data_IF_021395961185
#
_entry.id   IF_021395961185
#
_cell.length_a   1.000
_cell.length_b   1.000
_cell.length_c   1.000
_cell.angle_alpha   90.00
_cell.angle_beta   90.00
_cell.angle_gamma   90.00
#
_symmetry.space_group_name_H-M   'P 1'
#
loop_
_entity.id
_entity.type
_entity.pdbx_description
1 polymer ?
#
# COMPACT_ATOMS: atom_id res chain seq x y z
N UNK A 1 50.21 -0.36 -93.92
CA UNK A 1 48.53 0.08 -94.64
C UNK A 1 48.05 -1.51 -94.07
N UNK A 2 47.47 -0.66 -92.66
CA UNK A 2 46.07 -1.44 -92.15
C UNK A 2 45.44 -0.10 -92.00
N UNK A 3 44.34 0.12 -92.71
CA UNK A 3 43.12 0.91 -92.86
C UNK A 3 41.96 0.91 -92.70
N UNK A 4 41.60 -0.45 -91.62
CA UNK A 4 40.41 -1.46 -91.41
C UNK A 4 40.01 -1.39 -90.17
N UNK A 5 40.71 -0.50 -88.81
CA UNK A 5 40.29 -0.61 -87.45
C UNK A 5 39.78 0.41 -86.93
N UNK A 6 39.90 1.56 -87.73
CA UNK A 6 39.42 2.87 -87.29
C UNK A 6 37.31 2.78 -87.11
N UNK A 7 37.34 2.19 -88.86
CA UNK A 7 35.72 2.14 -89.10
C UNK A 7 35.03 1.36 -88.55
N UNK A 8 35.46 -0.03 -88.03
CA UNK A 8 35.06 -0.71 -87.14
C UNK A 8 35.00 -0.51 -85.65
N UNK A 9 35.45 0.44 -85.19
CA UNK A 9 36.20 1.32 -83.61
C UNK A 9 34.92 1.68 -83.47
N UNK A 10 34.78 2.73 -84.32
CA UNK A 10 33.38 4.19 -84.71
C UNK A 10 32.27 3.63 -84.65
N UNK A 11 31.73 2.62 -85.45
CA UNK A 11 30.71 2.19 -85.45
C UNK A 11 30.32 1.77 -84.24
N UNK A 12 31.27 0.48 -83.30
CA UNK A 12 30.83 -0.08 -82.22
C UNK A 12 31.00 0.78 -81.00
N UNK A 13 31.24 2.28 -81.12
CA UNK A 13 31.15 3.33 -80.24
C UNK A 13 29.82 3.96 -80.52
N UNK A 14 29.24 3.92 -81.81
CA UNK A 14 27.68 4.43 -81.78
C UNK A 14 26.53 3.85 -81.28
N UNK A 15 27.18 2.12 -81.54
CA UNK A 15 26.10 1.00 -80.72
C UNK A 15 26.26 1.09 -79.13
N UNK A 16 27.53 1.51 -79.27
CA UNK A 16 27.72 1.63 -77.68
C UNK A 16 27.19 2.34 -77.07
N UNK A 17 26.93 4.09 -77.35
CA UNK A 17 26.55 5.32 -76.73
C UNK A 17 24.95 5.22 -77.15
N UNK A 18 23.99 4.37 -78.02
CA UNK A 18 22.85 4.19 -78.63
C UNK A 18 22.67 3.17 -77.30
N UNK A 19 23.42 2.13 -77.04
CA UNK A 19 22.86 1.20 -75.96
C UNK A 19 23.28 2.06 -74.24
N UNK A 20 24.21 2.78 -74.42
CA UNK A 20 24.19 3.71 -73.06
C UNK A 20 22.70 4.50 -73.09
N UNK A 21 22.14 5.25 -74.41
CA UNK A 21 21.12 5.99 -73.86
C UNK A 21 19.78 5.66 -73.96
N UNK A 22 19.61 4.21 -74.68
CA UNK A 22 18.41 3.25 -74.02
C UNK A 22 18.82 2.87 -72.73
N UNK A 23 19.59 2.75 -72.06
CA UNK A 23 19.64 1.97 -70.74
C UNK A 23 19.65 3.30 -69.94
N UNK A 24 20.18 4.81 -69.79
CA UNK A 24 19.68 5.62 -69.60
C UNK A 24 18.01 6.14 -69.54
N UNK A 25 17.34 6.03 -70.39
CA UNK A 25 16.06 6.36 -70.55
C UNK A 25 15.42 5.00 -69.92
N UNK A 26 15.61 4.20 -70.02
CA UNK A 26 14.95 2.90 -69.29
C UNK A 26 15.08 3.27 -68.18
N UNK A 27 16.67 3.79 -67.33
CA UNK A 27 16.43 4.00 -65.80
C UNK A 27 15.82 4.79 -65.71
N UNK A 28 15.75 6.48 -66.26
CA UNK A 28 14.51 7.18 -66.23
C UNK A 28 13.08 7.02 -66.08
N UNK A 29 13.04 5.77 -66.70
CA UNK A 29 11.61 5.62 -66.72
C UNK A 29 10.90 4.55 -65.81
N UNK A 30 12.14 3.62 -65.53
CA UNK A 30 11.85 2.84 -64.36
C UNK A 30 11.77 3.94 -63.10
N UNK A 31 12.92 4.46 -62.66
CA UNK A 31 12.85 5.85 -61.42
C UNK A 31 11.08 6.35 -61.32
N UNK A 32 10.45 6.99 -62.91
CA UNK A 32 9.50 7.66 -63.16
C UNK A 32 8.09 6.56 -62.28
N UNK A 33 8.76 5.41 -62.79
CA UNK A 33 7.75 4.23 -62.81
C UNK A 33 7.68 4.11 -61.22
N UNK A 34 8.55 3.90 -60.70
CA UNK A 34 8.78 3.56 -58.91
C UNK A 34 8.47 4.63 -58.41
N UNK A 35 8.83 6.04 -58.87
CA UNK A 35 8.06 6.94 -57.97
C UNK A 35 6.49 7.41 -58.29
N UNK A 36 6.23 7.14 -59.49
CA UNK A 36 4.69 6.87 -59.82
C UNK A 36 4.07 6.01 -58.98
N UNK A 37 4.55 4.64 -58.52
CA UNK A 37 3.90 3.65 -57.33
C UNK A 37 4.22 4.04 -56.59
N UNK A 38 5.24 5.05 -55.74
CA UNK A 38 5.32 5.35 -54.69
C UNK A 38 4.19 5.85 -53.93
N UNK A 39 3.67 7.40 -55.25
CA UNK A 39 2.62 8.05 -54.63
C UNK A 39 1.40 7.74 -54.79
N UNK A 40 1.15 6.68 -55.80
CA UNK A 40 0.01 6.08 -55.67
C UNK A 40 -0.30 5.10 -54.01
N UNK A 41 0.98 4.41 -53.92
CA UNK A 41 0.53 3.33 -52.45
C UNK A 41 0.65 4.36 -51.68
N UNK A 42 1.43 5.91 -51.21
CA UNK A 42 0.77 6.85 -50.39
C UNK A 42 -0.25 7.17 -50.32
N UNK A 43 -1.05 7.56 -51.52
CA UNK A 43 -2.64 7.86 -51.68
C UNK A 43 -3.59 6.90 -51.33
N UNK A 44 -3.26 5.55 -51.52
CA UNK A 44 -4.04 4.29 -51.58
C UNK A 44 -4.30 4.11 -49.91
N UNK A 45 -2.48 4.24 -49.16
CA UNK A 45 -2.73 4.44 -47.76
C UNK A 45 -3.47 5.25 -47.03
N UNK A 46 -3.64 6.68 -47.69
CA UNK A 46 -4.02 7.59 -46.94
C UNK A 46 -5.79 7.46 -46.71
N UNK A 47 -6.16 7.40 -48.48
CA UNK A 47 -7.57 7.12 -48.30
C UNK A 47 -8.41 5.68 -47.38
N UNK A 48 -6.92 4.55 -47.19
CA UNK A 48 -7.49 3.28 -46.53
C UNK A 48 -7.70 3.94 -44.71
N UNK A 49 -6.49 4.67 -44.74
CA UNK A 49 -6.62 5.85 -43.16
C UNK A 49 -7.51 6.31 -42.90
N UNK A 50 -8.12 7.15 -44.04
CA UNK A 50 -9.23 8.11 -44.00
C UNK A 50 -10.83 7.08 -44.06
N UNK A 51 -10.99 6.03 -44.92
CA UNK A 51 -11.78 4.88 -44.60
C UNK A 51 -12.06 4.17 -43.05
N UNK A 52 -10.79 4.20 -42.83
CA UNK A 52 -10.79 3.53 -41.34
C UNK A 52 -11.39 4.43 -40.04
N UNK A 53 -11.31 6.05 -40.44
CA UNK A 53 -11.52 6.60 -39.20
C UNK A 53 -12.68 7.13 -39.36
N UNK A 54 -13.28 7.30 -40.74
CA UNK A 54 -14.99 7.44 -40.56
C UNK A 54 -15.69 6.06 -39.93
N UNK A 55 -14.92 4.78 -41.17
CA UNK A 55 -15.37 3.75 -40.03
C UNK A 55 -15.73 3.70 -38.78
N UNK A 56 -14.65 3.95 -37.36
CA UNK A 56 -14.60 4.29 -36.44
C UNK A 56 -15.39 5.54 -35.93
N UNK A 57 -15.27 6.35 -36.74
CA UNK A 57 -16.01 7.73 -36.51
C UNK A 57 -17.88 7.22 -36.45
N UNK A 58 -17.99 6.57 -37.69
CA UNK A 58 -19.61 5.98 -37.57
C UNK A 58 -20.21 5.21 -36.89
N UNK A 59 -18.82 4.20 -36.45
CA UNK A 59 -19.33 3.12 -35.26
C UNK A 59 -19.45 3.98 -33.89
N UNK A 60 -18.97 4.92 -33.59
CA UNK A 60 -18.47 5.49 -32.67
C UNK A 60 -19.91 6.40 -32.40
N UNK A 61 -20.62 7.04 -33.37
CA UNK A 61 -21.81 7.56 -33.71
C UNK A 61 -23.14 6.73 -33.35
N UNK A 62 -23.23 5.87 -33.49
CA UNK A 62 -23.89 4.70 -33.85
C UNK A 62 -23.65 4.18 -32.20
N UNK A 63 -22.89 3.43 -31.45
CA UNK A 63 -23.00 3.61 -30.09
C UNK A 63 -23.76 4.79 -29.26
N UNK A 64 -22.58 6.23 -29.28
CA UNK A 64 -23.42 7.02 -28.79
C UNK A 64 -24.69 7.13 -29.18
N UNK A 65 -25.62 7.28 -30.20
CA UNK A 65 -27.17 7.13 -30.58
C UNK A 65 -27.72 6.23 -29.72
N UNK A 66 -27.16 4.69 -29.93
CA UNK A 66 -28.36 4.04 -29.21
C UNK A 66 -27.82 3.92 -27.84
N UNK A 67 -26.85 4.47 -27.02
CA UNK A 67 -26.47 5.17 -25.41
C UNK A 67 -27.35 6.22 -25.44
N UNK A 68 -27.88 7.08 -25.93
CA UNK A 68 -28.72 8.45 -26.08
C UNK A 68 -30.45 7.82 -26.14
N UNK A 69 -30.26 6.84 -26.67
CA UNK A 69 -31.89 6.51 -26.82
C UNK A 69 -32.28 5.49 -25.11
N UNK A 70 -31.48 4.97 -25.09
CA UNK A 70 -31.50 4.06 -23.87
C UNK A 70 -31.46 5.09 -22.32
N UNK A 71 -30.74 6.10 -22.51
CA UNK A 71 -30.82 7.42 -21.63
C UNK A 71 -32.45 7.99 -21.52
N UNK A 72 -32.47 8.22 -22.81
CA UNK A 72 -34.23 8.69 -22.78
C UNK A 72 -34.96 8.10 -22.26
N UNK A 73 -34.98 6.27 -22.36
CA UNK A 73 -36.18 5.89 -21.63
C UNK A 73 -35.79 5.19 -20.35
N UNK A 74 -34.62 5.02 -19.85
CA UNK A 74 -34.13 4.89 -18.35
C UNK A 74 -34.57 6.37 -17.69
N UNK A 75 -34.48 7.82 -17.89
CA UNK A 75 -35.64 9.21 -17.96
C UNK A 75 -36.36 9.37 -17.97
N UNK A 76 -37.50 8.21 -19.18
CA UNK A 76 -38.94 8.06 -18.88
C UNK A 76 -39.25 7.30 -17.74
N UNK A 77 -38.12 6.28 -17.49
CA UNK A 77 -38.60 5.53 -16.21
C UNK A 77 -38.51 6.18 -14.97
N UNK A 78 -37.69 6.68 -14.89
CA UNK A 78 -36.81 7.59 -13.89
C UNK A 78 -38.50 8.84 -13.36
N UNK A 79 -39.33 9.15 -14.51
CA UNK A 79 -40.42 9.95 -14.28
C UNK A 79 -41.21 9.61 -13.13
N UNK A 80 -41.13 8.35 -13.12
CA UNK A 80 -42.59 7.68 -12.48
C UNK A 80 -41.91 7.86 -10.56
N UNK A 81 -40.53 7.83 -10.43
CA UNK A 81 -39.99 8.42 -8.93
C UNK A 81 -40.26 9.87 -8.57
N UNK A 82 -41.66 10.86 -9.14
CA UNK A 82 -41.00 11.81 -8.49
C UNK A 82 -40.42 12.16 -7.20
N UNK A 83 -41.51 11.31 -6.63
CA UNK A 83 -41.24 12.03 -5.01
C UNK A 83 -39.92 11.85 -4.47
N UNK A 84 -39.12 10.26 -5.16
CA UNK A 84 -37.87 10.52 -4.59
C UNK A 84 -36.66 11.29 -5.00
N UNK A 85 -37.56 11.73 -6.24
CA UNK A 85 -36.13 12.60 -7.21
C UNK A 85 -36.97 14.26 -6.21
N UNK A 86 -37.50 14.20 -6.27
CA UNK A 86 -38.03 15.90 -5.20
C UNK A 86 -37.26 16.05 -3.78
N UNK A 87 -37.28 14.77 -2.98
CA UNK A 87 -36.32 14.42 -1.69
C UNK A 87 -34.71 14.72 -2.17
N UNK A 88 -34.25 14.14 -3.31
CA UNK A 88 -33.00 14.38 -3.62
C UNK A 88 -32.76 15.89 -3.58
N UNK A 89 -33.14 16.34 -4.44
CA UNK A 89 -33.23 18.15 -4.80
C UNK A 89 -33.39 18.57 -3.58
N UNK A 90 -34.21 18.69 -2.74
CA UNK A 90 -34.47 19.28 -1.36
C UNK A 90 -33.07 19.10 -0.27
N UNK A 91 -33.28 17.55 -0.44
CA UNK A 91 -31.70 17.51 0.50
C UNK A 91 -30.56 18.30 0.27
N UNK A 92 -29.98 18.74 -1.30
CA UNK A 92 -29.20 19.13 -2.01
C UNK A 92 -29.69 20.50 -1.50
N UNK A 93 -30.66 20.82 -2.20
CA UNK A 93 -30.64 22.58 -1.35
C UNK A 93 -30.92 22.95 0.17
N UNK A 94 -30.58 21.95 0.92
CA UNK A 94 -30.28 22.09 2.32
C UNK A 94 -29.25 22.01 2.85
N UNK A 95 -28.46 21.39 1.98
CA UNK A 95 -26.68 21.21 2.13
C UNK A 95 -26.57 22.50 1.83
N UNK A 96 -26.71 23.16 0.54
CA UNK A 96 -25.94 24.02 0.15
C UNK A 96 -26.63 25.37 0.80
N UNK A 97 -27.62 25.57 1.34
CA UNK A 97 -27.93 26.82 2.04
C UNK A 97 -26.96 26.27 3.53
N UNK A 98 -26.78 24.96 4.30
CA UNK A 98 -26.20 25.15 5.51
C UNK A 98 -24.94 25.39 5.16
N UNK A 99 -24.09 25.32 4.08
CA UNK A 99 -22.85 25.56 3.66
C UNK A 99 -22.26 27.10 3.42
N UNK A 100 -23.24 28.19 3.21
CA UNK A 100 -23.69 28.79 3.10
C UNK A 100 -24.15 29.71 4.69
N UNK A 101 -24.48 29.28 5.23
CA UNK A 101 -24.81 29.42 6.77
C UNK A 101 -26.44 29.73 7.05
N UNK A 102 -26.80 29.71 6.12
CA UNK A 102 -28.46 29.64 6.42
C UNK A 102 -28.94 28.58 6.91
N UNK A 103 -30.11 29.15 7.72
CA UNK A 103 -31.03 27.61 8.55
C UNK A 103 -31.75 26.91 7.00
N UNK A 104 -31.61 26.05 6.37
CA UNK A 104 -32.42 25.30 5.60
C UNK A 104 -33.90 24.79 6.16
N UNK A 105 -34.51 25.28 5.29
CA UNK A 105 -36.16 24.05 5.59
C UNK A 105 -35.90 22.98 4.57
N UNK A 106 -35.66 22.04 5.48
CA UNK A 106 -36.13 20.35 4.51
C UNK A 106 -37.82 20.02 4.81
N UNK A 107 -38.59 20.31 4.19
CA UNK A 107 -40.13 19.34 4.09
C UNK A 107 -40.50 17.98 2.85
N UNK A 108 -39.03 17.26 3.02
CA UNK A 108 -39.34 16.33 2.35
C UNK A 108 -40.89 15.35 2.55
N UNK A 109 -41.66 15.03 1.57
CA UNK A 109 -42.38 13.90 2.20
C UNK A 109 -41.81 13.13 2.09
N UNK A 110 -42.84 11.83 3.15
CA UNK A 110 -42.22 10.55 3.75
C UNK A 110 -41.88 9.68 2.23
N UNK A 111 -41.13 8.81 1.44
CA UNK A 111 -41.41 8.20 0.95
C UNK A 111 -40.98 6.57 1.39
N UNK A 112 -42.02 5.56 0.80
CA UNK A 112 -41.77 4.19 1.51
C UNK A 112 -40.37 3.94 1.34
N UNK A 113 -40.07 2.90 2.17
CA UNK A 113 -38.52 2.29 2.36
C UNK A 113 -37.37 3.24 1.94
N UNK A 114 -37.10 4.38 1.57
CA UNK A 114 -36.36 5.48 1.35
C UNK A 114 -35.81 6.21 2.75
N UNK A 115 -34.94 6.42 3.02
CA UNK A 115 -34.37 7.00 4.05
C UNK A 115 -33.98 8.38 4.52
N UNK A 116 -33.71 8.70 2.47
CA UNK A 116 -33.15 10.11 2.75
C UNK A 116 -34.24 11.27 2.70
N UNK A 117 -35.04 10.67 2.73
CA UNK A 117 -36.35 12.52 3.29
C UNK A 117 -36.63 12.66 5.12
N UNK A 118 -36.30 11.37 5.75
CA UNK A 118 -36.36 11.86 7.00
C UNK A 118 -35.18 12.28 7.40
N UNK A 119 -33.88 11.72 7.13
CA UNK A 119 -32.75 12.30 7.36
C UNK A 119 -32.21 13.70 6.77
N UNK A 120 -32.98 13.98 5.69
CA UNK A 120 -32.67 15.46 5.46
C UNK A 120 -33.68 16.52 6.54
N UNK A 121 -35.09 16.24 6.60
CA UNK A 121 -36.44 16.91 8.05
C UNK A 121 -35.20 16.34 8.93
N UNK A 122 -34.57 15.56 9.84
CA UNK A 122 -34.08 15.20 10.71
C UNK A 122 -32.82 16.32 10.94
N UNK A 123 -32.39 16.47 9.52
CA UNK A 123 -31.01 16.98 9.46
C UNK A 123 -31.56 18.88 9.92
N UNK A 124 -32.27 19.29 9.12
CA UNK A 124 -33.11 20.68 9.15
C UNK A 124 -33.54 21.00 10.56
N UNK A 125 -34.30 20.09 11.27
CA UNK A 125 -34.62 20.18 12.72
C UNK A 125 -33.69 20.36 13.70
N UNK A 126 -32.66 19.33 13.19
CA UNK A 126 -31.33 19.25 14.65
C UNK A 126 -30.37 20.75 14.23
N UNK A 127 -30.46 21.46 13.00
CA UNK A 127 -30.19 22.84 12.89
C UNK A 127 -31.01 23.80 13.21
N UNK A 128 -31.92 23.20 12.81
CA UNK A 128 -32.97 24.45 13.70
C UNK A 128 -33.33 24.62 15.38
N UNK A 129 -33.01 23.83 16.14
CA UNK A 129 -32.70 23.63 17.34
C UNK A 129 -34.27 22.84 17.80
N UNK A 130 -35.11 21.93 17.04
CA UNK A 130 -35.88 21.32 17.60
C UNK A 130 -35.32 20.13 18.07
N UNK A 131 -34.92 19.43 18.96
CA UNK A 131 -34.39 18.14 19.10
C UNK A 131 -35.22 16.86 19.12
N UNK A 132 -36.69 17.26 19.01
CA UNK A 132 -37.91 16.13 19.59
C UNK A 132 -38.18 15.77 17.84
N UNK A 133 -38.28 17.12 17.34
CA UNK A 133 -38.81 16.55 15.76
C UNK A 133 -37.64 15.83 14.98
N UNK A 134 -35.83 15.98 15.27
CA UNK A 134 -35.18 15.82 14.69
C UNK A 134 -34.49 14.38 15.22
N UNK A 135 -35.15 14.05 17.02
CA UNK A 135 -34.78 12.61 17.22
C UNK A 135 -35.73 11.48 16.46
N UNK A 136 -37.43 11.93 16.62
CA UNK A 136 -38.40 11.58 16.01
C UNK A 136 -37.87 11.15 14.28
N UNK A 137 -37.45 11.90 13.48
CA UNK A 137 -37.28 11.90 11.86
C UNK A 137 -35.98 11.08 11.89
N UNK A 138 -34.93 11.07 12.64
CA UNK A 138 -33.35 10.31 12.45
C UNK A 138 -33.81 8.90 13.25
N UNK A 139 -34.70 8.95 13.98
CA UNK A 139 -35.45 7.35 14.01
C UNK A 139 -35.65 6.76 13.38
N UNK A 140 -36.75 7.20 12.56
CA UNK A 140 -37.30 6.80 11.20
C UNK A 140 -36.39 7.00 10.13
N UNK A 141 -35.33 7.70 9.93
CA UNK A 141 -34.48 7.40 8.93
C UNK A 141 -33.74 6.25 9.18
N UNK A 142 -32.94 5.85 10.26
CA UNK A 142 -32.20 5.05 10.88
C UNK A 142 -32.72 3.69 10.70
N UNK A 143 -33.83 3.45 11.24
CA UNK A 143 -34.70 2.41 10.89
C UNK A 143 -35.22 1.88 9.73
N UNK A 144 -35.27 2.57 8.81
CA UNK A 144 -34.21 2.01 7.28
C UNK A 144 -33.46 1.77 6.97
N UNK A 145 -32.20 2.78 7.14
CA UNK A 145 -31.03 2.63 6.63
C UNK A 145 -30.48 2.63 7.72
N UNK A 146 -29.07 2.46 9.27
CA UNK A 146 -28.98 2.93 9.61
C UNK A 146 -27.83 3.76 9.33
N UNK A 147 -26.26 2.95 8.39
CA UNK A 147 -25.24 3.41 8.19
C UNK A 147 -25.63 4.49 6.95
N UNK A 148 -26.22 4.27 6.06
CA UNK A 148 -26.79 5.76 5.11
C UNK A 148 -26.97 6.68 6.13
N UNK A 149 -28.05 7.09 6.71
CA UNK A 149 -28.59 7.85 7.93
C UNK A 149 -26.90 8.28 8.78
N UNK A 150 -26.04 7.75 8.99
CA UNK A 150 -25.19 7.71 9.82
C UNK A 150 -24.52 8.68 9.33
N UNK A 151 -23.82 8.39 7.57
CA UNK A 151 -22.80 8.55 6.79
C UNK A 151 -23.35 10.09 5.85
N UNK A 152 -24.72 10.24 5.93
CA UNK A 152 -25.14 10.96 5.58
C UNK A 152 -25.01 12.76 6.69
N UNK A 153 -25.39 12.23 8.18
CA UNK A 153 -25.28 13.53 9.15
C UNK A 153 -23.70 13.77 9.43
N UNK A 154 -22.92 12.36 9.23
CA UNK A 154 -21.51 12.69 9.54
C UNK A 154 -20.57 13.72 8.37
N UNK A 155 -21.29 13.62 7.81
CA UNK A 155 -20.47 14.07 6.69
C UNK A 155 -21.04 15.71 6.40
N UNK A 156 -22.93 15.37 6.71
CA UNK A 156 -23.41 16.80 6.18
C UNK A 156 -23.37 17.97 7.69
N UNK A 157 -23.24 17.91 9.37
CA UNK A 157 -23.11 18.46 9.99
C UNK A 157 -21.91 19.44 10.00
N UNK A 158 -20.43 18.83 9.85
CA UNK A 158 -19.40 19.36 9.73
C UNK A 158 -19.08 20.51 8.38
N UNK A 159 -19.91 20.08 7.58
CA UNK A 159 -20.21 21.38 6.19
C UNK A 159 -20.78 22.47 6.92
N UNK A 160 -21.88 22.11 7.76
CA UNK A 160 -22.83 22.87 8.44
C UNK A 160 -21.80 24.02 9.54
N UNK A 161 -20.89 23.66 9.39
CA UNK A 161 -20.23 24.01 11.18
C UNK A 161 -20.65 23.57 12.43
N UNK A 162 -21.17 22.58 12.52
CA UNK A 162 -22.18 21.66 13.64
C UNK A 162 -20.94 20.38 14.00
N UNK A 163 -19.89 20.24 13.98
CA UNK A 163 -19.17 18.80 13.81
C UNK A 163 -19.58 18.17 15.08
N UNK A 164 -19.80 18.90 16.11
CA UNK A 164 -20.00 18.47 17.83
C UNK A 164 -21.32 17.58 17.11
N UNK A 165 -22.34 17.58 16.75
CA UNK A 165 -23.75 17.12 16.73
C UNK A 165 -23.36 15.68 15.70
N UNK A 166 -22.25 15.60 14.95
CA UNK A 166 -22.01 14.36 14.53
C UNK A 166 -21.40 13.21 14.84
N UNK A 167 -20.73 13.40 16.37
CA UNK A 167 -20.42 12.28 17.11
C UNK A 167 -21.67 11.04 17.07
N UNK A 168 -22.43 11.01 17.86
CA UNK A 168 -23.31 10.06 18.00
C UNK A 168 -23.75 9.34 16.79
N UNK A 169 -23.76 9.97 15.75
CA UNK A 169 -23.82 9.41 14.43
C UNK A 169 -22.39 8.50 13.76
N UNK A 170 -21.14 8.99 14.66
CA UNK A 170 -20.30 8.00 13.65
C UNK A 170 -19.72 6.53 13.36
N UNK A 171 -20.31 5.83 15.28
CA UNK A 171 -20.29 4.27 14.71
C UNK A 171 -21.22 4.21 14.01
N UNK A 172 -22.55 4.72 13.50
CA UNK A 172 -23.66 4.16 12.45
C UNK A 172 -22.74 4.45 11.10
N UNK A 173 -22.34 5.30 10.91
CA UNK A 173 -21.44 5.88 9.63
C UNK A 173 -20.51 4.64 9.11
N UNK A 174 -19.54 4.60 10.29
CA UNK A 174 -18.92 3.77 10.21
C UNK A 174 -19.14 2.05 9.87
N UNK A 175 -20.47 1.89 10.36
CA UNK A 175 -20.80 0.75 10.19
C UNK A 175 -20.14 -0.64 11.19
N UNK A 176 -20.68 -1.73 11.28
CA UNK A 176 -20.04 -3.03 11.88
C UNK A 176 -18.19 -2.79 11.52
N UNK A 177 -17.33 -3.39 12.42
CA UNK A 177 -15.93 -3.62 12.26
C UNK A 177 -15.93 -4.30 11.24
N UNK A 178 -15.17 -3.75 10.29
CA UNK A 178 -14.37 -4.76 8.99
C UNK A 178 -13.69 -5.26 9.38
N UNK A 179 -13.48 -6.70 9.05
CA UNK A 179 -12.73 -7.46 9.31
C UNK A 179 -11.16 -7.07 9.01
N UNK A 180 -10.02 -7.83 9.41
CA UNK A 180 -8.56 -7.31 8.46
C UNK A 180 -8.53 -6.89 7.19
N UNK A 181 -9.32 -7.61 6.03
CA UNK A 181 -9.32 -7.98 4.79
C UNK A 181 -10.70 -7.38 4.07
N UNK A 182 -11.34 -6.61 5.19
CA UNK A 182 -12.40 -6.27 4.59
C UNK A 182 -12.29 -4.71 3.54
N UNK A 183 -13.32 -4.88 2.44
CA UNK A 183 -12.70 -3.69 2.45
C UNK A 183 -13.61 -2.27 2.47
N UNK A 184 -12.77 -1.54 2.93
CA UNK A 184 -13.80 -0.02 3.45
C UNK A 184 -14.10 0.59 2.20
N UNK A 185 -15.13 1.49 1.91
CA UNK A 185 -15.53 2.38 1.42
C UNK A 185 -15.34 3.69 1.04
N UNK A 186 -15.24 4.34 0.20
CA UNK A 186 -14.96 6.05 -0.01
C UNK A 186 -15.48 6.43 1.19
N UNK A 187 -16.34 6.59 1.53
CA UNK A 187 -17.62 6.77 2.33
C UNK A 187 -17.11 7.17 3.75
N UNK A 188 -16.71 5.98 4.39
CA UNK A 188 -16.32 5.53 5.74
C UNK A 188 -14.29 6.06 5.68
N UNK A 189 -13.72 6.10 4.94
CA UNK A 189 -12.20 6.90 4.20
C UNK A 189 -12.48 7.81 4.64
N UNK A 190 -13.50 8.70 3.80
CA UNK A 190 -13.80 9.94 4.14
C UNK A 190 -13.83 10.44 5.74
N UNK A 191 -15.02 9.75 6.29
CA UNK A 191 -15.27 10.25 7.87
C UNK A 191 -14.19 9.80 8.87
N UNK A 192 -13.08 8.64 8.29
CA UNK A 192 -12.16 8.56 9.30
C UNK A 192 -11.02 9.60 8.94
N UNK A 193 -10.38 10.23 7.51
CA UNK A 193 -9.60 11.48 7.24
C UNK A 193 -10.37 12.39 8.33
N UNK A 194 -11.49 13.08 7.92
CA UNK A 194 -12.46 13.93 8.63
C UNK A 194 -11.79 14.15 10.54
N UNK A 195 -11.97 12.44 10.86
CA UNK A 195 -11.42 12.54 12.43
C UNK A 195 -10.61 12.73 12.43
N UNK A 196 -9.47 11.91 11.90
CA UNK A 196 -8.11 12.25 12.03
C UNK A 196 -7.44 13.45 11.85
N UNK A 197 -8.18 14.38 11.35
CA UNK A 197 -7.91 15.92 10.65
C UNK A 197 -8.60 16.85 12.11
N UNK A 198 -9.28 16.15 12.57
CA UNK A 198 -9.96 17.12 13.95
C UNK A 198 -11.16 17.37 13.62
N UNK A 199 -12.08 17.23 12.14
CA UNK A 199 -13.03 17.81 12.05
C UNK A 199 -14.57 17.29 13.24
N UNK A 200 -14.42 16.33 13.77
CA UNK A 200 -15.28 16.08 14.57
C UNK A 200 -15.04 16.25 16.05
N UNK A 201 -13.31 17.09 16.44
CA UNK A 201 -13.03 17.39 17.98
C UNK A 201 -12.36 15.90 18.54
N UNK A 202 -12.09 16.34 19.74
CA UNK A 202 -11.30 14.47 20.47
C UNK A 202 -12.43 13.78 20.36
N UNK A 203 -13.88 13.90 20.96
CA UNK A 203 -14.46 13.00 21.40
C UNK A 203 -14.60 11.80 19.74
N UNK A 204 -15.09 12.59 18.67
CA UNK A 204 -14.91 12.15 17.48
C UNK A 204 -13.55 11.20 16.79
N UNK A 205 -12.39 12.08 17.29
CA UNK A 205 -11.61 10.72 16.86
C UNK A 205 -11.43 9.87 17.99
N UNK A 206 -12.12 9.62 19.36
CA UNK A 206 -11.76 8.38 20.26
C UNK A 206 -12.91 7.54 19.62
N UNK A 207 -13.97 8.32 18.78
CA UNK A 207 -14.89 7.13 18.49
C UNK A 207 -13.90 6.38 17.03
N UNK A 208 -13.38 7.19 15.97
CA UNK A 208 -12.69 6.46 15.12
C UNK A 208 -11.73 5.64 15.26
N UNK A 209 -10.88 6.28 16.72
CA UNK A 209 -10.02 4.99 17.34
C UNK A 209 -10.15 4.07 17.57
N UNK A 210 -11.15 4.10 18.51
CA UNK A 210 -11.97 2.50 19.66
C UNK A 210 -12.73 1.83 17.78
N UNK A 211 -12.97 2.24 17.12
CA UNK A 211 -13.51 1.16 15.86
C UNK A 211 -12.71 0.55 15.07
N UNK A 212 -11.57 1.28 14.95
CA UNK A 212 -10.64 0.89 13.90
C UNK A 212 -9.79 -0.09 15.07
N UNK A 213 -9.73 0.49 16.26
CA UNK A 213 -8.88 -0.90 16.99
C UNK A 213 -9.76 -2.28 17.24
N UNK A 214 -10.96 -2.31 17.55
CA UNK A 214 -11.79 -3.37 17.06
C UNK A 214 -11.61 -4.40 15.94
N UNK A 215 -11.58 -2.97 14.85
CA UNK A 215 -11.42 -3.81 13.51
C UNK A 215 -10.01 -5.03 13.23
N UNK A 216 -9.08 -4.59 14.17
CA UNK A 216 -7.73 -5.14 14.35
C UNK A 216 -8.05 -6.55 14.43
N UNK A 217 -7.05 -7.67 13.82
CA UNK A 217 -7.29 -9.18 14.15
C UNK A 217 -5.78 -9.11 14.71
N UNK A 218 -5.91 -9.90 15.46
CA UNK A 218 -4.32 -11.08 16.54
C UNK A 218 -3.46 -11.04 14.99
N UNK A 219 -3.70 -11.37 13.63
CA UNK A 219 -2.79 -11.42 12.56
C UNK A 219 -2.59 -10.30 11.95
N UNK A 220 -2.72 -9.57 11.83
CA UNK A 220 -2.29 -8.08 11.47
C UNK A 220 -1.53 -7.26 11.97
N UNK A 221 -0.88 -7.97 13.54
CA UNK A 221 0.55 -8.23 14.07
C UNK A 221 1.68 -8.71 13.06
N UNK A 222 0.76 -10.00 12.93
CA UNK A 222 1.82 -9.90 12.20
C UNK A 222 2.49 -9.77 10.54
N UNK A 223 1.44 -9.43 9.57
CA UNK A 223 1.55 -8.80 8.89
C UNK A 223 2.29 -6.87 8.98
N UNK A 224 2.12 -6.35 10.39
CA UNK A 224 2.91 -5.14 10.64
C UNK A 224 4.51 -6.07 10.65
N UNK A 225 4.58 -7.22 11.12
CA UNK A 225 5.93 -7.17 11.80
C UNK A 225 6.43 -7.94 10.24
N UNK A 226 5.82 -8.62 9.42
CA UNK A 226 6.28 -8.85 7.78
C UNK A 226 6.87 -7.92 7.46
N UNK A 227 6.05 -6.71 7.60
CA UNK A 227 5.95 -5.08 6.24
C UNK A 227 7.26 -4.49 6.68
N UNK A 228 7.68 -5.05 8.00
CA UNK A 228 8.52 -3.73 8.80
C UNK A 228 10.30 -5.12 8.58
N UNK A 229 9.97 -5.99 8.38
CA UNK A 229 11.01 -7.25 8.23
C UNK A 229 12.17 -6.42 7.29
N UNK A 230 13.21 -6.12 7.09
CA UNK A 230 14.19 -5.51 6.20
C UNK A 230 14.31 -6.61 5.07
N UNK A 231 14.03 -7.14 4.06
CA UNK A 231 14.11 -7.36 3.06
C UNK A 231 16.07 -8.00 2.95
N UNK A 232 16.41 -9.05 3.12
CA UNK A 232 17.88 -8.98 2.92
C UNK A 232 18.28 -8.70 1.27
N UNK A 233 18.95 -7.42 1.55
CA UNK A 233 19.86 -7.03 0.79
C UNK A 233 20.94 -8.10 0.19
N UNK A 234 20.92 -8.70 -1.07
CA UNK A 234 22.00 -9.97 -1.36
C UNK A 234 23.27 -9.81 -0.95
N UNK A 235 24.01 -10.78 -0.95
CA UNK A 235 25.09 -11.10 -0.72
C UNK A 235 25.84 -10.10 0.48
N UNK A 236 25.71 -10.63 1.66
CA UNK A 236 27.09 -10.12 3.02
C UNK A 236 26.65 -11.19 3.18
N UNK A 237 28.40 -12.18 3.18
CA UNK A 237 28.65 -12.48 3.77
C UNK A 237 29.17 -13.61 4.46
N UNK A 238 29.21 -15.19 3.72
CA UNK A 238 29.84 -15.96 4.67
C UNK A 238 30.58 -15.63 5.70
N UNK A 239 29.93 -16.35 6.89
CA UNK A 239 30.25 -16.09 8.50
C UNK A 239 29.34 -15.02 9.11
N UNK A 240 27.73 -14.72 8.79
CA UNK A 240 27.69 -14.22 10.00
C UNK A 240 26.84 -15.30 10.85
N UNK A 241 27.12 -15.33 12.10
CA UNK A 241 26.44 -16.42 12.97
C UNK A 241 24.99 -15.77 13.42
N UNK A 242 24.29 -16.51 12.48
CA UNK A 242 22.75 -16.35 12.89
C UNK A 242 21.94 -15.61 13.23
N UNK A 243 22.24 -15.64 14.73
CA UNK A 243 21.78 -15.18 15.97
C UNK A 243 22.28 -13.22 16.11
N UNK A 244 23.14 -13.27 15.74
CA UNK A 244 23.44 -11.97 15.92
C UNK A 244 23.18 -11.20 14.30
N UNK A 245 22.87 -11.89 12.94
CA UNK A 245 21.94 -11.34 12.17
C UNK A 245 20.16 -10.98 12.20
N UNK A 246 20.22 -11.88 13.43
CA UNK A 246 18.38 -11.64 13.56
C UNK A 246 18.42 -10.83 14.94
N UNK A 247 19.43 -11.01 16.00
CA UNK A 247 18.92 -9.61 17.26
C UNK A 247 19.15 -8.25 16.45
N UNK A 248 20.35 -8.40 15.08
CA UNK A 248 20.54 -6.98 14.72
C UNK A 248 19.12 -6.68 13.70
N UNK A 249 18.40 -7.44 13.14
CA UNK A 249 17.42 -7.65 12.47
C UNK A 249 16.26 -6.45 13.44
N UNK A 250 15.98 -7.34 14.90
CA UNK A 250 14.89 -7.06 15.62
C UNK A 250 15.33 -5.94 16.66
N UNK A 251 16.51 -5.32 16.70
CA UNK A 251 16.75 -3.87 16.70
C UNK A 251 16.34 -3.28 15.86
N UNK A 252 16.64 -3.20 14.70
CA UNK A 252 16.29 -2.20 13.59
C UNK A 252 14.53 -1.82 13.48
N UNK A 253 14.00 -3.54 13.58
CA UNK A 253 12.56 -3.37 13.75
C UNK A 253 11.78 -2.43 14.93
N UNK A 254 12.31 -2.46 16.11
CA UNK A 254 12.04 -2.07 17.35
C UNK A 254 12.53 -0.44 17.22
N UNK A 255 13.47 -0.25 16.73
CA UNK A 255 14.01 1.33 15.93
C UNK A 255 12.73 1.82 14.99
N UNK A 256 12.66 1.33 13.88
CA UNK A 256 11.60 1.46 12.76
C UNK A 256 10.05 1.25 13.71
N UNK A 257 9.62 1.23 14.48
CA UNK A 257 8.45 0.78 15.32
C UNK A 257 8.64 2.09 16.15
N UNK A 258 9.65 2.42 16.91
CA UNK A 258 9.65 3.71 17.24
C UNK A 258 9.82 4.84 17.05
N UNK A 259 10.06 5.07 15.42
CA UNK A 259 10.33 5.87 14.86
C UNK A 259 8.51 6.20 14.19
N UNK A 260 7.86 5.11 13.94
CA UNK A 260 6.56 5.09 13.21
C UNK A 260 5.98 5.88 14.16
N UNK A 261 6.02 5.79 15.43
CA UNK A 261 4.92 5.96 16.80
C UNK A 261 5.64 7.34 17.01
N UNK A 262 6.51 8.11 16.47
CA UNK A 262 7.18 9.47 17.29
C UNK A 262 5.61 10.19 16.70
N UNK A 263 5.09 11.25 17.72
CA UNK A 263 4.63 12.52 17.73
C UNK A 263 4.28 13.01 16.34
N UNK A 264 3.55 13.19 15.56
CA UNK A 264 3.45 13.80 14.61
C UNK A 264 3.07 15.39 15.13
N UNK A 265 3.78 16.29 14.62
CA UNK A 265 3.31 18.02 15.31
C UNK A 265 1.77 17.58 14.86
N UNK A 266 0.58 18.74 15.51
CA UNK A 266 -0.12 18.67 14.75
C UNK A 266 -0.53 19.74 13.93
N UNK A 267 -1.05 19.19 12.76
CA UNK A 267 -1.04 19.88 11.54
C UNK A 267 -2.31 21.28 12.15
N UNK A 268 -1.41 22.36 11.18
CA UNK A 268 -2.49 23.57 10.97
C UNK A 268 -3.72 23.57 11.01
N UNK A 269 -4.42 24.09 12.19
CA UNK A 269 -6.05 24.11 12.47
C UNK A 269 -7.25 24.40 11.30
N UNK A 270 -6.87 24.49 9.87
CA UNK A 270 -7.49 24.25 8.89
C UNK A 270 -8.46 22.34 8.46
N UNK A 271 -9.03 22.75 9.50
CA UNK A 271 -9.97 21.53 9.39
C UNK A 271 -10.14 21.24 8.21
N UNK A 272 -10.12 19.82 7.55
CA UNK A 272 -10.20 19.62 6.12
C UNK A 272 -12.35 19.77 5.73
N UNK A 273 -12.29 20.29 4.65
CA UNK A 273 -13.68 20.09 4.34
C UNK A 273 -14.41 18.94 3.72
N UNK A 274 -15.54 18.01 3.81
CA UNK A 274 -15.96 17.12 3.76
C UNK A 274 -15.84 16.88 2.43
N UNK A 275 -15.67 16.13 1.67
CA UNK A 275 -16.01 15.86 0.19
C UNK A 275 -17.34 15.97 -0.28
N UNK A 276 -17.58 17.27 -0.74
CA UNK A 276 -19.10 17.60 -1.49
C UNK A 276 -19.74 16.37 -2.35
N UNK A 277 -18.60 16.06 -3.05
CA UNK A 277 -18.89 15.03 -4.05
C UNK A 277 -19.38 13.78 -3.50
N UNK A 278 -18.68 13.61 -2.33
CA UNK A 278 -19.11 12.09 -1.63
C UNK A 278 -20.55 12.17 -1.36
N UNK A 279 -21.17 13.69 -0.61
CA UNK A 279 -22.18 13.68 -0.12
C UNK A 279 -22.91 13.69 -1.51
N UNK A 280 -22.54 13.88 -2.33
CA UNK A 280 -23.89 14.36 -3.86
C UNK A 280 -23.65 13.15 -4.47
N UNK A 281 -22.70 11.76 -4.33
CA UNK A 281 -23.34 10.88 -5.10
C UNK A 281 -23.58 9.78 -3.68
N UNK A 282 -23.87 10.24 -2.26
CA UNK A 282 -24.51 8.91 -1.17
C UNK A 282 -26.02 9.71 -1.68
N UNK A 283 -26.47 11.07 -1.52
CA UNK A 283 -28.04 11.50 -1.89
C UNK A 283 -28.18 11.33 -3.56
N UNK A 284 -27.48 11.14 -4.35
CA UNK A 284 -27.24 10.52 -5.76
C UNK A 284 -27.74 9.10 -6.31
N UNK A 285 -27.74 8.54 -4.99
CA UNK A 285 -28.10 6.68 -4.89
C UNK A 285 -29.31 6.29 -5.58
N UNK A 286 -30.10 7.36 -4.74
CA UNK A 286 -31.76 7.05 -5.37
C UNK A 286 -32.30 6.09 -3.83
N UNK A 287 -33.59 6.36 -4.56
CA UNK A 287 -34.55 5.20 -3.62
C UNK A 287 -34.31 3.86 -4.22
N UNK A 288 -34.53 2.30 -3.05
CA UNK A 288 -34.54 1.38 -3.68
C UNK A 288 -35.06 0.81 -5.45
N UNK A 289 -35.92 1.35 -5.57
CA UNK A 289 -36.55 1.24 -6.68
C UNK A 289 -36.22 1.74 -7.85
N UNK A 290 -35.36 3.05 -8.29
CA UNK A 290 -34.57 3.77 -8.94
C UNK A 290 -33.35 3.42 -8.73
N UNK A 291 -32.99 2.76 -7.64
CA UNK A 291 -31.39 3.17 -7.84
C UNK A 291 -30.36 2.43 -9.21
N UNK A 292 -30.81 1.13 -9.34
CA UNK A 292 -30.38 0.79 -10.74
C UNK A 292 -30.58 1.54 -12.15
N UNK A 293 -31.52 2.31 -11.81
CA UNK A 293 -31.90 3.21 -13.71
C UNK A 293 -31.19 4.66 -12.88
N UNK A 294 -30.82 4.98 -11.82
CA UNK A 294 -29.82 6.37 -11.86
C UNK A 294 -28.37 5.59 -12.58
N UNK A 295 -28.31 4.33 -11.41
CA UNK A 295 -26.94 3.82 -12.15
C UNK A 295 -26.58 4.09 -13.27
N UNK A 296 -27.37 3.45 -14.21
CA UNK A 296 -27.98 3.27 -15.71
C UNK A 296 -27.22 4.54 -16.47
N UNK A 297 -28.56 5.31 -15.98
CA UNK A 297 -28.19 6.62 -16.22
C UNK A 297 -26.90 7.53 -16.25
N UNK A 298 -26.12 7.18 -14.72
CA UNK A 298 -24.98 7.99 -15.04
C UNK A 298 -23.92 7.23 -16.32
N UNK A 299 -24.02 5.53 -16.07
CA UNK A 299 -23.03 4.97 -17.16
C UNK A 299 -23.53 5.77 -18.30
N UNK A 300 -24.52 5.29 -18.98
CA UNK A 300 -25.15 5.85 -20.64
C UNK A 300 -24.58 7.48 -20.68
N UNK A 301 -24.54 8.30 -19.25
CA UNK A 301 -24.37 9.82 -19.75
C UNK A 301 -22.74 9.87 -19.62
N UNK A 302 -22.16 8.95 -19.06
CA UNK A 302 -20.57 9.24 -19.07
C UNK A 302 -20.34 8.45 -20.62
N UNK A 303 -20.98 7.43 -20.74
CA UNK A 303 -20.63 7.14 -21.79
C UNK A 303 -21.06 7.58 -23.46
N UNK A 304 -21.74 8.42 -23.40
CA UNK A 304 -22.53 9.70 -24.46
C UNK A 304 -20.97 10.85 -24.10
N UNK A 305 -20.78 11.13 -23.11
CA UNK A 305 -19.38 12.22 -22.97
C UNK A 305 -18.41 11.74 -23.65
N UNK A 306 -17.69 10.49 -23.19
CA UNK A 306 -16.85 9.77 -24.03
C UNK A 306 -16.72 9.68 -25.06
N UNK A 307 -17.89 9.76 -25.71
CA UNK A 307 -18.24 8.85 -27.55
C UNK A 307 -18.23 10.38 -28.00
N UNK A 308 -18.54 11.80 -27.31
CA UNK A 308 -19.02 13.00 -28.02
C UNK A 308 -17.21 13.76 -28.13
N UNK A 309 -16.63 13.71 -26.88
CA UNK A 309 -15.51 14.10 -26.06
C UNK A 309 -14.53 13.84 -26.50
N UNK A 310 -14.26 12.36 -26.80
CA UNK A 310 -12.49 11.87 -26.85
C UNK A 310 -12.11 11.46 -25.86
N UNK A 311 -12.69 12.25 -24.75
CA UNK A 311 -12.12 12.45 -23.37
C UNK A 311 -12.35 11.41 -22.53
N UNK A 312 -11.67 10.40 -21.87
CA UNK A 312 -12.21 9.59 -20.99
C UNK A 312 -11.83 10.23 -19.56
N UNK A 313 -13.84 10.76 -19.12
CA UNK A 313 -14.15 11.15 -18.14
C UNK A 313 -14.43 9.88 -17.29
N UNK A 314 -13.53 9.65 -15.99
CA UNK A 314 -13.92 8.46 -15.43
C UNK A 314 -14.98 8.47 -14.62
N UNK A 315 -15.68 7.82 -14.20
CA UNK A 315 -16.66 7.52 -13.87
C UNK A 315 -16.59 8.24 -12.37
N UNK A 316 -18.15 9.13 -11.69
CA UNK A 316 -17.55 9.63 -10.36
C UNK A 316 -17.74 8.92 -9.72
N UNK A 317 -16.45 8.66 -8.53
CA UNK A 317 -16.84 7.70 -7.46
C UNK A 317 -17.86 7.67 -6.66
N UNK A 318 -18.19 6.26 -6.60
CA UNK A 318 -19.49 6.16 -5.70
C UNK A 318 -19.31 6.10 -4.42
N UNK A 319 -20.06 6.08 -3.86
CA UNK A 319 -19.63 6.53 -1.76
C UNK A 319 -19.20 5.12 -1.59
N UNK A 320 -19.91 4.23 -1.72
CA UNK A 320 -19.75 2.69 -1.54
C UNK A 320 -18.55 1.89 -2.83
N UNK A 321 -17.39 3.06 -3.20
CA UNK A 321 -16.85 2.56 -4.03
C UNK A 321 -15.57 2.04 -2.99
N UNK A 322 -14.81 0.76 -3.49
CA UNK A 322 -14.24 0.58 -2.78
C UNK A 322 -12.67 1.52 -2.51
N UNK A 323 -12.40 1.24 -1.29
CA UNK A 323 -11.02 2.42 -1.03
C UNK A 323 -9.64 1.84 -1.43
N UNK A 324 -9.39 1.05 -0.10
CA UNK A 324 -8.36 -0.39 0.01
C UNK A 324 -8.61 -0.93 1.05
N UNK A 325 -7.55 -2.47 1.81
CA UNK A 325 -8.07 -2.78 2.96
C UNK A 325 -7.92 -1.95 3.64
N UNK A 326 -8.05 -2.32 5.27
CA UNK A 326 -8.07 -1.19 6.45
C UNK A 326 -6.76 -1.31 6.85
N UNK A 327 -6.17 -2.27 6.62
CA UNK A 327 -4.62 -2.61 7.12
C UNK A 327 -3.45 -1.52 6.27
N UNK A 328 -3.80 -1.93 5.25
CA UNK A 328 -2.93 -1.23 3.69
C UNK A 328 -3.76 0.29 4.01
N UNK A 329 -4.41 0.88 4.28
CA UNK A 329 -4.82 2.44 4.80
C UNK A 329 -4.29 2.76 6.29
N UNK A 330 -4.21 2.17 7.03
CA UNK A 330 -3.54 1.92 8.55
C UNK A 330 -1.69 2.10 8.52
N UNK A 331 -1.73 1.27 7.60
CA UNK A 331 0.34 1.46 7.70
C UNK A 331 0.63 2.74 6.46
N UNK A 332 -0.40 2.98 5.52
CA UNK A 332 -0.04 4.37 4.91
C UNK A 332 -0.31 5.54 5.39
N UNK A 333 -1.02 5.60 6.75
CA UNK A 333 -1.06 6.45 7.47
C UNK A 333 -0.20 6.88 8.67
N UNK A 334 0.60 5.54 8.99
CA UNK A 334 1.23 5.36 10.21
C UNK A 334 2.26 6.07 9.36
N UNK A 335 2.93 5.79 8.39
CA UNK A 335 3.89 6.06 7.45
C UNK A 335 4.10 8.07 6.82
N UNK A 336 3.01 8.06 6.64
CA UNK A 336 2.68 9.38 5.79
C UNK A 336 2.75 10.40 6.25
N UNK A 337 2.90 10.55 8.00
CA UNK A 337 3.71 11.76 8.54
C UNK A 337 2.17 12.61 8.91
N UNK A 338 1.14 12.45 8.65
CA UNK A 338 -0.21 13.05 8.24
C UNK A 338 -0.83 13.01 10.06
N UNK A 339 -2.15 14.17 10.15
CA UNK A 339 -2.50 13.80 10.96
C UNK A 339 -3.58 12.15 11.55
N UNK A 340 -3.44 11.54 10.17
CA UNK A 340 -4.16 10.79 10.54
C UNK A 340 -3.12 9.46 10.78
N UNK A 341 -1.90 9.65 10.69
CA UNK A 341 -0.70 9.02 11.68
C UNK A 341 -0.97 8.68 13.42
N UNK A 342 -1.50 9.72 13.91
CA UNK A 342 -1.69 9.97 14.74
C UNK A 342 -3.36 8.90 15.69
N UNK A 343 -3.80 8.95 14.78
CA UNK A 343 -5.03 8.08 14.61
C UNK A 343 -4.80 6.37 14.50
N UNK A 344 -3.96 6.46 13.44
CA UNK A 344 -3.42 5.06 13.17
C UNK A 344 -2.61 4.42 14.28
N UNK A 345 -1.71 5.19 14.83
CA UNK A 345 -1.10 5.17 16.44
C UNK A 345 -1.67 4.62 17.18
N UNK A 346 -2.82 5.62 17.57
CA UNK A 346 -3.63 4.91 18.53
C UNK A 346 -4.39 3.77 18.47
N UNK A 347 -5.23 3.79 17.12
CA UNK A 347 -5.91 2.71 17.14
C UNK A 347 -4.14 1.13 16.71
N UNK A 348 -3.69 1.08 16.43
CA UNK A 348 -2.47 0.24 16.94
C UNK A 348 -1.83 -0.29 18.01
N UNK A 349 -2.04 0.96 18.89
CA UNK A 349 -1.38 0.67 20.34
C UNK A 349 -1.08 -0.48 21.03
N UNK A 350 -2.84 -1.33 21.17
CA UNK A 350 -3.07 -2.02 21.60
C UNK A 350 -2.37 -3.33 21.06
N UNK A 351 -1.72 -3.86 19.71
CA UNK A 351 -1.08 -4.48 18.62
C UNK A 351 0.57 -4.33 18.68
N UNK A 352 0.97 -3.00 18.74
CA UNK A 352 2.22 -2.72 18.82
C UNK A 352 3.08 -3.15 20.40
N UNK A 353 2.14 -3.29 21.19
CA UNK A 353 3.19 -3.70 22.67
C UNK A 353 3.74 -5.33 22.54
N UNK A 354 2.70 -5.90 22.32
CA UNK A 354 2.92 -7.87 22.14
C UNK A 354 3.87 -7.58 20.88
N UNK A 355 3.88 -6.66 20.08
CA UNK A 355 4.86 -6.71 19.00
C UNK A 355 6.28 -6.69 19.49
N UNK A 356 6.74 -5.41 20.31
CA UNK A 356 7.73 -4.84 20.94
C UNK A 356 8.37 -5.91 21.65
N UNK A 357 7.58 -6.31 22.10
CA UNK A 357 8.25 -7.74 23.29
C UNK A 357 8.62 -8.55 22.55
N UNK A 358 8.27 -8.93 21.58
CA UNK A 358 8.42 -10.47 21.00
C UNK A 358 9.37 -10.40 20.32
N UNK A 359 9.67 -9.25 19.54
CA UNK A 359 11.30 -8.26 18.93
C UNK A 359 12.31 -7.83 19.78
N UNK A 360 12.09 -7.77 21.35
CA UNK A 360 12.63 -7.55 22.38
C UNK A 360 13.39 -8.68 22.49
N UNK A 361 12.63 -9.91 22.60
CA UNK A 361 12.76 -11.56 23.35
C UNK A 361 13.59 -11.81 21.86
N UNK A 362 13.73 -11.47 20.58
CA UNK A 362 14.65 -11.71 19.62
C UNK A 362 16.01 -10.65 19.72
N UNK A 363 15.56 -9.93 19.87
CA UNK A 363 16.77 -9.06 19.83
C UNK A 363 17.53 -9.19 20.76
N UNK A 364 17.19 -10.20 22.22
CA UNK A 364 18.15 -10.26 23.37
C UNK A 364 17.76 -11.82 23.77
N UNK A 365 18.52 -12.75 22.42
CA UNK A 365 18.77 -13.83 22.66
C UNK A 365 19.85 -14.71 23.54
N UNK A 366 19.37 -15.41 24.31
CA UNK A 366 20.22 -15.87 25.89
C UNK A 366 21.36 -16.33 25.27
N UNK A 367 22.81 -15.54 26.17
CA UNK A 367 23.85 -15.73 26.25
C UNK A 367 24.41 -17.23 25.78
N UNK A 368 24.73 -17.76 24.98
CA UNK A 368 25.24 -19.30 24.59
C UNK A 368 26.34 -19.71 26.23
N UNK A 369 26.30 -20.41 26.89
CA UNK A 369 26.92 -21.26 27.60
C UNK A 369 28.43 -21.53 26.95
N UNK A 370 27.94 -22.26 25.77
CA UNK A 370 28.38 -23.21 24.93
C UNK A 370 29.18 -22.54 23.69
N UNK A 371 30.28 -22.73 23.09
CA UNK A 371 30.50 -22.59 21.69
C UNK A 371 31.65 -24.13 21.07
N UNK A 372 30.60 -24.29 20.11
CA UNK A 372 31.29 -25.28 19.44
C UNK A 372 32.40 -24.43 18.01
N UNK A 373 33.97 -25.25 18.31
CA UNK A 373 34.76 -24.98 17.40
C UNK A 373 35.29 -25.37 16.95
N UNK A 374 35.09 -25.94 14.95
CA UNK A 374 35.65 -26.46 14.52
C UNK A 374 37.26 -26.90 14.21
N UNK A 375 37.46 -27.95 15.05
CA UNK A 375 39.10 -27.83 14.64
C UNK A 375 39.73 -28.92 14.07
N UNK A 376 40.37 -28.51 13.04
CA UNK A 376 40.38 -30.02 11.96
C UNK A 376 39.86 -31.45 11.91
N UNK A 377 38.32 -30.52 11.37
CA UNK A 377 37.08 -31.34 11.44
C UNK A 377 36.93 -31.74 12.57
N UNK A 378 36.68 -31.45 13.46
CA UNK A 378 36.39 -32.13 14.90
C UNK A 378 35.40 -30.75 15.72
N UNK A 379 34.60 -30.80 16.66
CA UNK A 379 33.75 -30.19 17.09
C UNK A 379 34.34 -30.42 18.78
N UNK A 380 34.81 -28.88 19.00
CA UNK A 380 35.07 -28.89 20.42
C UNK A 380 34.37 -27.86 21.01
N UNK A 381 34.01 -28.33 21.93
CA UNK A 381 32.82 -27.43 22.71
C UNK A 381 33.67 -27.06 23.88
N UNK A 382 33.77 -24.92 23.67
CA UNK A 382 34.37 -24.68 24.98
C UNK A 382 33.40 -23.68 25.13
N UNK A 383 33.46 -23.84 26.90
CA UNK A 383 32.58 -22.68 27.92
C UNK A 383 33.15 -21.80 28.23
N UNK A 384 32.32 -20.52 28.18
CA UNK A 384 32.00 -19.55 27.91
C UNK A 384 33.26 -19.08 29.17
N UNK A 385 32.69 -19.38 30.04
CA UNK A 385 32.83 -18.77 31.78
C UNK A 385 34.01 -19.40 32.90
N UNK A 386 34.37 -20.35 31.31
CA UNK A 386 35.98 -21.26 32.20
C UNK A 386 36.80 -20.60 31.88
N UNK A 387 38.14 -20.78 32.53
CA UNK A 387 39.42 -20.69 31.93
C UNK A 387 39.87 -21.05 31.03
N UNK A 388 40.53 -20.57 29.90
CA UNK A 388 40.92 -21.06 28.72
C UNK A 388 42.22 -22.30 28.76
N UNK A 389 42.80 -21.99 29.93
CA UNK A 389 43.83 -22.80 30.18
C UNK A 389 43.51 -24.39 30.53
N UNK A 390 42.22 -24.83 30.98
CA UNK A 390 41.90 -26.33 31.34
C UNK A 390 41.42 -26.61 30.26
N UNK A 391 40.90 -26.05 29.09
CA UNK A 391 39.54 -26.18 28.32
C UNK A 391 41.39 -26.48 26.79
N UNK A 392 42.52 -25.70 26.83
CA UNK A 392 43.63 -26.04 25.90
C UNK A 392 44.07 -27.19 25.93
N UNK A 393 44.12 -27.42 27.64
CA UNK A 393 44.94 -28.41 28.25
C UNK A 393 44.58 -30.20 27.52
N UNK A 394 42.66 -29.96 27.51
CA UNK A 394 41.58 -30.95 26.97
C UNK A 394 42.21 -31.18 25.34
N UNK A 395 42.35 -29.82 25.03
CA UNK A 395 42.47 -29.70 23.20
C UNK A 395 43.75 -30.74 23.16
N UNK A 396 44.89 -30.33 23.51
CA UNK A 396 46.61 -30.59 23.59
C UNK A 396 46.51 -32.22 23.69
N UNK A 397 45.30 -32.83 24.96
CA UNK A 397 45.43 -33.95 25.08
C UNK A 397 44.95 -34.76 24.03
N UNK A 398 43.14 -34.13 23.26
CA UNK A 398 42.94 -35.22 22.34
C UNK A 398 43.80 -34.56 21.22
N UNK A 399 44.67 -33.97 20.36
CA UNK A 399 45.50 -33.82 19.38
C UNK A 399 46.92 -35.19 19.99
N UNK A 400 47.06 -34.76 21.48
CA UNK A 400 48.13 -36.31 21.64
C UNK A 400 48.16 -37.65 21.54
N UNK A 401 46.51 -37.70 22.06
CA UNK A 401 45.81 -39.36 21.95
C UNK A 401 45.68 -39.33 20.42
N UNK A 402 45.87 -38.59 19.23
CA UNK A 402 45.59 -39.13 17.57
C UNK A 402 47.00 -39.40 17.15
N UNK A 403 48.13 -38.20 17.64
CA UNK A 403 49.32 -38.28 17.22
C UNK A 403 50.28 -39.55 17.46
N UNK A 404 49.48 -40.20 18.40
CA UNK A 404 50.15 -42.03 18.60
C UNK A 404 49.79 -42.39 17.36
N UNK A 405 51.69 -42.61 17.26
CA UNK A 405 51.35 -43.57 15.81
C UNK A 405 50.69 -44.95 16.01
N UNK A 406 50.23 -45.47 15.13
CA UNK A 406 49.65 -47.05 15.08
C UNK A 406 50.54 -47.96 15.11
N UNK A 407 50.32 -48.57 15.75
CA UNK A 407 51.32 -50.34 16.41
C UNK A 407 52.15 -50.38 15.26
N UNK A 408 52.95 -49.96 14.91
CA UNK A 408 54.00 -50.12 13.78
C UNK A 408 55.12 -50.24 13.66
N UNK A 409 56.31 -51.19 13.09
CA UNK A 409 56.90 -51.79 13.39
C UNK A 409 58.54 -50.57 13.36
N UNK A 410 59.20 -51.43 14.29
CA UNK A 410 59.97 -50.04 15.18
C UNK A 410 61.25 -49.62 14.35
N UNK A 411 62.15 -50.48 13.76
CA UNK A 411 63.07 -49.72 13.16
C UNK A 411 63.43 -48.94 12.31
N UNK A 412 62.30 -48.55 11.54
CA UNK A 412 61.99 -47.59 10.46
C UNK A 412 61.13 -46.15 11.62
N UNK A 413 60.55 -46.90 12.79
CA UNK A 413 59.64 -45.83 13.64
C UNK A 413 60.58 -44.68 13.87
N UNK A 414 62.10 -45.32 14.08
CA UNK A 414 62.81 -43.87 15.30
C UNK A 414 63.37 -42.40 14.66
N UNK A 415 63.60 -42.69 13.43
CA UNK A 415 63.72 -41.41 12.54
C UNK A 415 62.30 -40.82 12.36
N UNK A 416 61.09 -41.08 11.58
CA UNK A 416 59.49 -41.14 11.20
C UNK A 416 59.32 -40.50 12.77
N UNK A 417 59.42 -40.95 13.86
CA UNK A 417 58.80 -40.42 15.06
C UNK A 417 59.44 -39.34 15.53
N UNK A 418 60.78 -39.02 15.05
CA UNK A 418 61.32 -37.51 15.50
C UNK A 418 60.62 -36.85 14.39
N UNK A 419 60.46 -37.28 13.38
CA UNK A 419 59.93 -35.92 12.19
C UNK A 419 58.52 -35.76 12.43
N UNK A 420 57.99 -36.83 12.93
CA UNK A 420 56.34 -37.36 13.34
C UNK A 420 55.83 -36.11 14.51
N UNK A 421 57.27 -35.94 16.16
CA UNK A 421 56.95 -35.59 16.76
C UNK A 421 57.01 -33.38 16.61
N UNK A 422 57.93 -33.33 15.63
CA UNK A 422 58.14 -32.07 15.03
C UNK A 422 56.57 -31.54 14.44
N UNK A 423 56.11 -32.32 13.02
CA UNK A 423 55.01 -32.16 12.81
C UNK A 423 53.88 -31.96 13.64
N UNK A 424 54.12 -32.66 15.02
CA UNK A 424 52.98 -33.21 15.89
C UNK A 424 52.80 -31.68 16.96
N UNK A 425 53.97 -31.03 16.83
CA UNK A 425 54.24 -29.49 17.97
C UNK A 425 53.79 -28.89 17.01
N UNK A 426 53.82 -28.81 15.95
CA UNK A 426 53.52 -27.57 14.99
C UNK A 426 51.59 -28.07 14.52
N UNK A 427 51.25 -28.94 14.35
CA UNK A 427 49.99 -28.89 14.39
C UNK A 427 49.51 -28.70 16.31
N UNK A 428 49.97 -28.75 16.82
CA UNK A 428 49.59 -28.05 18.29
C UNK A 428 49.84 -27.16 18.82
N UNK A 429 50.78 -26.29 17.65
CA UNK A 429 50.53 -24.48 17.64
C UNK A 429 49.70 -24.24 17.21
N UNK A 430 49.50 -24.35 15.88
CA UNK A 430 48.42 -24.40 15.01
C UNK A 430 46.72 -24.73 15.48
N UNK A 431 46.60 -25.50 16.00
CA UNK A 431 45.25 -25.79 16.96
C UNK A 431 44.99 -25.16 18.08
N UNK A 432 45.71 -24.77 18.86
CA UNK A 432 45.75 -23.31 19.51
C UNK A 432 45.06 -22.17 19.69
N UNK A 433 46.29 -21.92 18.28
CA UNK A 433 46.26 -20.74 17.63
C UNK A 433 44.82 -20.66 17.14
N UNK A 434 44.03 -22.02 16.51
CA UNK A 434 43.07 -21.59 16.08
C UNK A 434 42.31 -21.46 17.30
N UNK A 435 41.76 -22.25 18.04
CA UNK A 435 41.15 -22.18 19.72
C UNK A 435 41.30 -20.78 19.79
N UNK A 436 41.87 -20.36 20.11
CA UNK A 436 42.36 -18.69 20.57
C UNK A 436 41.57 -17.41 19.97
N UNK A 437 41.62 -18.15 18.22
CA UNK A 437 40.98 -17.36 17.26
C UNK A 437 39.11 -17.85 17.26
N UNK A 438 39.01 -18.61 17.63
CA UNK A 438 37.67 -19.13 17.76
C UNK A 438 36.96 -18.29 19.20
N UNK A 439 38.02 -18.31 20.19
CA UNK A 439 37.62 -17.74 21.76
C UNK A 439 37.35 -16.32 21.64
N UNK A 440 38.50 -15.84 20.58
CA UNK A 440 38.85 -14.32 20.55
C UNK A 440 37.48 -13.74 19.88
N UNK A 441 36.83 -14.31 18.46
CA UNK A 441 35.99 -14.26 17.69
C UNK A 441 34.40 -14.22 18.90
N UNK A 442 34.45 -15.99 19.54
CA UNK A 442 33.82 -15.94 19.94
C UNK A 442 33.14 -14.50 21.29
N UNK A 443 34.12 -14.17 21.82
CA UNK A 443 34.15 -13.00 23.01
C UNK A 443 33.82 -11.76 22.32
N UNK A 444 34.58 -11.36 21.21
CA UNK A 444 33.62 -10.23 20.51
C UNK A 444 32.15 -10.62 19.52
N UNK A 445 32.01 -11.39 19.53
CA UNK A 445 30.54 -11.93 19.62
C UNK A 445 29.81 -11.77 20.25
N UNK A 446 29.58 -12.07 21.56
CA UNK A 446 29.50 -12.08 23.19
C UNK A 446 28.82 -10.50 23.28
N UNK A 447 30.25 -9.66 23.06
CA UNK A 447 30.45 -8.12 23.67
C UNK A 447 29.46 -7.16 22.15
N UNK A 448 29.21 -8.24 21.24
CA UNK A 448 28.42 -7.62 20.35
C UNK A 448 26.82 -7.72 20.30
N UNK A 449 26.57 -8.53 20.92
CA UNK A 449 25.16 -9.11 21.32
C UNK A 449 24.97 -8.34 22.47
N UNK A 450 25.76 -8.44 23.67
CA UNK A 450 25.86 -7.65 25.06
C UNK A 450 25.15 -6.21 24.32
N UNK A 451 25.84 -5.58 23.47
CA UNK A 451 25.54 -4.25 23.11
C UNK A 451 24.13 -4.26 22.41
N UNK A 452 23.85 -5.30 21.30
CA UNK A 452 22.74 -5.05 20.60
C UNK A 452 21.30 -5.56 21.29
N UNK A 453 21.60 -5.89 22.98
CA UNK A 453 20.80 -6.00 23.94
C UNK A 453 20.80 -4.91 24.56
N UNK A 454 21.60 -3.98 24.81
CA UNK A 454 21.41 -2.86 25.60
C UNK A 454 20.42 -1.72 24.12
N UNK A 455 20.70 -1.52 23.13
CA UNK A 455 20.10 -0.68 22.85
C UNK A 455 19.27 -1.29 22.48
N UNK A 456 18.77 -3.37 22.09
CA UNK A 456 16.82 -3.12 22.42
C UNK A 456 16.51 -3.13 23.21
N UNK A 457 16.74 -2.84 24.86
CA UNK A 457 16.07 -2.20 25.96
C UNK A 457 16.14 -0.98 26.05
N UNK A 458 16.78 0.36 25.26
CA UNK A 458 16.44 1.27 25.33
C UNK A 458 15.49 1.62 24.09
N UNK A 459 15.32 1.08 23.23
CA UNK A 459 14.49 0.94 22.09
C UNK A 459 13.13 0.71 22.73
N UNK A 460 12.94 -0.59 23.16
CA UNK A 460 11.82 -0.84 23.94
C UNK A 460 11.69 -0.20 24.78
N UNK A 461 12.56 0.52 26.13
CA UNK A 461 11.52 1.34 27.03
C UNK A 461 10.97 2.86 26.16
N UNK A 462 12.15 2.85 24.93
CA UNK A 462 11.34 4.18 24.32
C UNK A 462 10.19 4.40 24.07
N UNK A 463 9.68 2.54 23.75
CA UNK A 463 8.49 2.94 22.57
C UNK A 463 7.27 2.21 23.98
N UNK A 464 7.39 1.66 24.92
CA UNK A 464 6.58 1.73 26.27
C UNK A 464 6.34 2.65 26.36
N UNK A 465 7.13 4.39 27.23
CA UNK A 465 6.63 5.40 27.27
C UNK A 465 6.05 5.67 26.26
N UNK A 466 6.20 5.45 24.98
CA UNK A 466 5.02 6.58 23.80
C UNK A 466 4.04 5.45 23.75
N UNK A 467 3.89 4.27 24.03
CA UNK A 467 2.70 3.70 23.70
C UNK A 467 1.64 3.88 25.16
N UNK A 468 2.62 4.65 26.46
CA UNK A 468 1.72 4.98 27.37
C UNK A 468 1.38 6.14 27.23
N UNK A 469 1.64 7.45 26.39
CA UNK A 469 1.13 8.35 26.00
C UNK A 469 0.11 8.35 25.08
N UNK A 470 0.04 7.63 23.87
CA UNK A 470 -1.51 7.37 23.16
C UNK A 470 -2.29 6.81 24.03
N UNK A 471 -1.92 5.64 24.91
CA UNK A 471 -3.71 5.35 25.38
C UNK A 471 -4.26 6.80 26.23
N UNK A 472 -5.30 6.86 25.31
CA UNK A 472 -6.38 7.95 25.85
C UNK A 472 -6.73 7.59 27.12
N UNK A 473 -6.59 8.94 28.18
CA UNK A 473 -6.77 8.61 29.65
C UNK A 473 -8.18 7.90 30.02
N UNK A 474 -7.77 7.48 30.30
CA UNK A 474 -9.07 6.29 30.66
C UNK A 474 -10.30 6.77 31.11
N UNK A 475 -11.50 7.35 30.53
CA UNK A 475 -12.19 8.13 30.83
C UNK A 475 -12.56 8.21 31.96
N UNK A 476 -12.31 8.78 33.09
CA UNK A 476 -12.88 8.44 34.75
C UNK A 476 -14.06 8.82 34.57
N UNK A 477 -15.22 7.82 34.31
CA UNK A 477 -16.64 7.89 34.20
C UNK A 477 -16.81 8.53 35.97
N UNK A 478 -17.44 10.26 35.60
CA UNK A 478 -17.76 10.83 36.69
C UNK A 478 -19.27 10.44 36.89
N UNK A 479 -19.56 9.44 37.47
CA UNK A 479 -21.07 9.21 37.79
C UNK A 479 -21.51 10.88 38.53
#
# INVERSE_FOLDING_TARGET
MDWDTDGWVNRRRWYEDEDMYVRRQRRVAEERAADSDARIQDQLRRVTAQKESLERQVARLGAAFDAFVELTAVRGALGAHGPAAAAREQARQLLAALVQGRPGEARAEAVQGYWLPQAANGLAFLVGGDAEAARSALAAAAGVDSQRTGLFLALALPLAGMPGLAVPWLERALGPAVGRHGQLTLAVREVWMLAGAGGYGDPGREVVVRWLAQAQDPEAVEELHTTLRPRPRGSEAEYDPARTFQARAAVRELAELGRLLRPVAPADSSHPVPSAALLDALIGEGAPEEAALLLRAGQLSAEVSRLRSGTQTEPEPRWDAPADDLQTLLLADLRGGSPLGTVAQQALSGAIGPLADRLLAEACPERPDRVEAKIDGQSVTLLVDQPLAPQLSQLDALVDQRSQPGQGNWLTARKLAAEAAEVAEERKAANREKARQAITAFTVECDKLTGLRQEAEQEHAALVARLAELKPPATRHRG
#
